data_IF_342290953666
#
_entry.id   IF_342290953666
#
_cell.length_a   1.000
_cell.length_b   1.000
_cell.length_c   1.000
_cell.angle_alpha   90.00
_cell.angle_beta   90.00
_cell.angle_gamma   90.00
#
_symmetry.space_group_name_H-M   'P 1'
#
loop_
_entity.id
_entity.type
_entity.pdbx_description
1 polymer ?
#
# COMPACT_ATOMS: atom_id res chain seq x y z
N UNK A 1 -7.04 8.30 2.73
CA UNK A 1 -5.56 7.56 3.42
C UNK A 1 -5.61 6.41 3.81
N UNK A 2 -4.99 5.84 3.86
CA UNK A 2 -4.69 3.77 4.15
C UNK A 2 -3.70 3.86 5.17
N UNK A 3 -3.77 3.73 6.24
CA UNK A 3 -2.65 3.01 7.23
C UNK A 3 -2.01 2.16 7.03
N UNK A 4 -0.42 2.12 6.80
CA UNK A 4 -0.11 0.78 6.78
C UNK A 4 -0.26 -0.65 7.84
N UNK A 5 -0.66 -1.77 7.57
CA UNK A 5 -1.46 -2.81 8.26
C UNK A 5 -0.03 -3.19 9.27
N UNK A 6 1.17 -3.10 9.19
CA UNK A 6 2.21 -3.26 10.02
C UNK A 6 2.69 -2.27 10.79
N UNK A 7 2.51 -0.89 10.43
CA UNK A 7 3.47 -0.03 11.68
C UNK A 7 2.59 1.22 11.67
N UNK A 8 1.30 1.08 11.55
CA UNK A 8 -0.40 2.09 11.36
C UNK A 8 0.36 3.41 11.08
N UNK A 9 1.45 3.56 10.52
CA UNK A 9 2.14 5.05 9.43
C UNK A 9 1.06 5.19 8.57
N UNK A 10 0.43 6.69 8.45
CA UNK A 10 -0.09 6.91 7.02
C UNK A 10 0.84 7.47 6.11
N UNK A 11 2.03 7.20 5.95
CA UNK A 11 2.89 7.64 4.84
C UNK A 11 2.53 6.37 3.86
N UNK A 12 1.80 6.35 3.20
CA UNK A 12 1.74 5.19 2.48
C UNK A 12 1.09 6.10 1.73
N UNK A 13 2.00 5.39 -0.17
CA UNK A 13 1.92 6.24 -1.13
C UNK A 13 1.03 5.11 -2.01
N UNK A 14 -0.12 4.96 -2.66
CA UNK A 14 -0.49 4.24 -3.90
C UNK A 14 0.66 4.35 -4.83
N UNK A 15 0.81 3.37 -5.69
CA UNK A 15 1.21 2.82 -6.35
C UNK A 15 0.65 2.31 -8.17
N UNK A 16 0.22 0.78 -8.39
CA UNK A 16 -0.67 1.38 -8.98
C UNK A 16 -1.68 0.11 -8.65
N UNK A 17 -2.53 -0.79 -9.68
CA UNK A 17 -3.67 -1.67 -9.38
C UNK A 17 -2.41 -3.05 -9.73
N UNK A 18 -2.78 -4.02 -9.72
CA UNK A 18 -2.53 -5.00 -9.58
C UNK A 18 -3.17 -5.50 -11.35
N UNK A 19 -2.20 -6.13 -12.38
CA UNK A 19 -2.50 -6.54 -13.90
C UNK A 19 -3.97 -7.57 -13.92
N UNK A 20 -3.47 -8.77 -12.80
CA UNK A 20 -4.61 -9.89 -12.51
C UNK A 20 -5.71 -9.21 -12.12
N UNK A 21 -5.97 -8.11 -11.38
CA UNK A 21 -7.31 -7.33 -10.55
C UNK A 21 -7.40 -6.26 -9.95
N UNK A 22 -7.92 -5.67 -10.66
CA UNK A 22 -8.05 -3.96 -10.98
C UNK A 22 -8.59 -3.56 -9.11
N UNK A 23 -9.19 -4.91 -8.54
CA UNK A 23 -9.46 -4.97 -7.04
C UNK A 23 -8.93 -4.19 -6.09
N UNK A 24 -7.69 -4.72 -6.20
CA UNK A 24 -6.27 -5.05 -5.76
C UNK A 24 -5.27 -3.64 -5.89
N UNK A 25 -5.62 -3.02 -5.53
CA UNK A 25 -4.15 -1.54 -5.32
C UNK A 25 -3.14 -2.05 -4.25
N UNK A 26 -2.07 -1.83 -5.15
CA UNK A 26 -0.79 -1.99 -4.43
C UNK A 26 0.07 -0.58 -3.71
N UNK A 27 -0.15 -0.66 -2.62
CA UNK A 27 0.20 1.06 -1.81
C UNK A 27 2.18 0.52 -1.11
N UNK A 28 2.66 1.56 -1.31
CA UNK A 28 4.08 1.48 -0.53
C UNK A 28 4.17 2.46 0.57
N UNK A 29 4.16 1.42 1.74
CA UNK A 29 4.94 2.66 2.89
C UNK A 29 5.85 2.87 2.86
N UNK A 30 6.12 4.26 3.28
CA UNK A 30 7.75 4.92 3.39
C UNK A 30 8.43 4.56 5.01
N UNK A 31 7.66 4.37 6.00
CA UNK A 31 8.03 3.96 7.20
C UNK A 31 9.12 2.99 7.42
N UNK A 32 7.77 1.62 6.91
CA UNK A 32 8.20 0.28 6.66
C UNK A 32 8.97 -0.04 5.42
N UNK A 33 9.04 0.82 4.38
CA UNK A 33 9.64 0.68 3.02
C UNK A 33 9.54 -0.78 2.34
N UNK A 34 7.95 -1.35 2.40
CA UNK A 34 7.66 -2.37 2.01
C UNK A 34 5.97 -1.77 1.52
N UNK A 35 5.90 -2.90 0.35
CA UNK A 35 4.50 -2.93 -0.49
C UNK A 35 3.79 -3.75 0.36
N UNK A 36 2.23 -3.60 0.20
CA UNK A 36 1.34 -4.16 0.77
C UNK A 36 0.33 -4.24 -0.63
N UNK A 37 -0.87 -4.69 0.06
CA UNK A 37 -2.32 -4.96 -0.64
C UNK A 37 -3.22 -4.38 0.02
N UNK A 38 -3.94 -3.43 -0.32
CA UNK A 38 -5.10 -3.23 0.31
C UNK A 38 -6.14 -4.09 -0.17
#
# INVERSE_FOLDING_TARGET
ILPCPRCNSMDTKFCYYNNYNIKQPRHFCKSCQRYWTA
#
